data_IF_528757920567
#
_entry.id   IF_528757920567
#
_cell.length_a   1.000
_cell.length_b   1.000
_cell.length_c   1.000
_cell.angle_alpha   90.00
_cell.angle_beta   90.00
_cell.angle_gamma   90.00
#
_symmetry.space_group_name_H-M   'P 1'
#
loop_
_entity.id
_entity.type
_entity.pdbx_description
1 polymer ?
#
# COMPACT_ATOMS: atom_id res chain seq x y z
N UNK A 1 38.84 -22.66 -35.03
CA UNK A 1 40.27 -21.89 -34.05
C UNK A 1 40.54 -22.82 -32.59
N UNK A 2 41.44 -23.85 -32.62
CA UNK A 2 40.87 -24.39 -31.29
C UNK A 2 42.10 -23.67 -30.59
N UNK A 3 42.00 -24.00 -29.04
CA UNK A 3 42.87 -24.21 -27.99
C UNK A 3 44.00 -24.75 -28.18
N UNK A 4 45.35 -24.57 -27.57
CA UNK A 4 45.41 -24.87 -26.21
C UNK A 4 46.90 -24.40 -25.82
N UNK A 5 47.54 -24.18 -24.63
CA UNK A 5 48.37 -24.39 -24.14
C UNK A 5 49.69 -23.98 -24.40
N UNK A 6 50.87 -23.55 -23.55
CA UNK A 6 50.99 -23.96 -22.00
C UNK A 6 52.14 -23.07 -21.52
N UNK A 7 52.08 -22.91 -20.32
CA UNK A 7 53.41 -22.93 -19.25
C UNK A 7 54.86 -22.34 -19.32
N UNK A 8 54.79 -21.70 -17.42
CA UNK A 8 56.17 -21.47 -17.38
C UNK A 8 56.12 -20.45 -16.37
N UNK A 9 56.63 -20.55 -14.95
CA UNK A 9 57.18 -21.56 -13.57
C UNK A 9 58.42 -20.69 -13.51
N UNK A 10 58.89 -20.70 -12.45
CA UNK A 10 59.43 -20.09 -11.55
C UNK A 10 59.85 -18.46 -10.98
N UNK A 11 59.61 -18.12 -9.65
CA UNK A 11 60.30 -18.85 -8.41
C UNK A 11 61.35 -18.20 -8.09
N UNK A 12 61.48 -17.36 -6.77
CA UNK A 12 62.40 -17.05 -5.84
C UNK A 12 62.86 -15.64 -5.95
N UNK A 13 63.08 -14.95 -4.79
CA UNK A 13 63.78 -14.49 -4.06
C UNK A 13 63.35 -13.51 -2.94
N UNK A 14 62.99 -13.44 -1.65
CA UNK A 14 62.85 -12.36 -0.71
C UNK A 14 64.71 -11.41 -0.37
N UNK A 15 64.66 -10.84 -0.17
CA UNK A 15 64.98 -10.38 1.80
C UNK A 15 64.07 -9.23 2.62
N UNK A 16 64.21 -9.73 3.76
CA UNK A 16 64.89 -8.69 4.98
C UNK A 16 64.66 -7.51 5.32
N UNK A 17 63.92 -6.90 6.46
CA UNK A 17 64.37 -6.01 6.98
C UNK A 17 64.55 -4.48 7.11
N UNK A 18 63.83 -3.73 7.11
CA UNK A 18 63.93 -2.11 7.13
C UNK A 18 62.84 -1.64 8.44
N UNK A 19 63.24 -1.64 9.70
CA UNK A 19 62.93 -0.39 10.80
C UNK A 19 61.58 0.39 10.23
N UNK A 20 60.91 0.40 11.80
CA UNK A 20 60.32 1.48 11.93
C UNK A 20 60.83 3.17 12.63
N UNK A 21 60.54 4.26 12.68
CA UNK A 21 59.40 4.62 13.67
C UNK A 21 58.85 5.57 12.67
N UNK A 22 57.34 5.92 13.15
CA UNK A 22 56.86 6.85 13.41
C UNK A 22 55.11 7.35 14.21
N UNK A 23 55.46 6.85 15.37
CA UNK A 23 54.16 7.10 15.74
C UNK A 23 53.42 8.33 15.30
N UNK A 24 52.21 8.57 13.63
CA UNK A 24 51.49 9.66 13.40
C UNK A 24 50.38 9.65 14.56
N UNK A 25 50.50 10.40 15.66
CA UNK A 25 49.02 10.74 16.13
C UNK A 25 47.60 10.08 15.09
N UNK A 26 47.07 9.11 15.46
CA UNK A 26 45.42 8.50 14.65
C UNK A 26 44.52 10.42 15.62
N UNK A 27 44.38 11.11 14.20
CA UNK A 27 43.61 12.03 14.05
C UNK A 27 42.15 11.10 14.29
N UNK A 28 41.08 11.25 14.97
CA UNK A 28 40.22 10.60 15.22
C UNK A 28 39.23 10.84 13.69
N UNK A 29 39.38 9.46 13.04
CA UNK A 29 38.52 9.07 11.85
C UNK A 29 37.35 9.42 12.56
N UNK A 30 36.58 11.29 11.66
CA UNK A 30 35.22 10.90 11.98
C UNK A 30 34.68 9.51 11.35
N UNK A 31 34.32 8.82 12.29
CA UNK A 31 33.21 7.73 11.50
C UNK A 31 32.06 9.02 11.00
N UNK A 32 32.43 8.76 9.54
CA UNK A 32 31.18 8.90 8.55
C UNK A 32 29.85 7.62 9.14
N UNK A 33 29.38 8.46 9.48
CA UNK A 33 28.01 8.23 10.16
C UNK A 33 27.63 7.52 8.68
N UNK A 34 27.10 6.28 8.51
CA UNK A 34 26.32 5.64 7.76
C UNK A 34 24.89 5.89 7.56
N UNK A 35 24.73 6.83 6.74
CA UNK A 35 23.55 7.36 6.47
C UNK A 35 22.45 7.64 7.54
N UNK A 36 21.72 8.59 7.76
CA UNK A 36 20.56 9.46 8.35
C UNK A 36 19.90 9.37 7.26
N UNK A 37 19.33 8.07 6.46
CA UNK A 37 17.93 8.10 5.74
C UNK A 37 16.94 8.19 6.92
N UNK A 38 16.55 9.27 7.17
CA UNK A 38 15.29 9.14 7.87
C UNK A 38 14.18 7.95 7.16
N UNK A 39 13.42 7.43 7.19
CA UNK A 39 12.18 6.69 6.67
C UNK A 39 11.62 7.32 5.49
N UNK A 40 12.28 7.21 4.39
CA UNK A 40 10.90 7.80 2.98
C UNK A 40 9.87 7.73 3.45
N UNK A 41 9.56 7.92 4.42
CA UNK A 41 7.80 7.76 5.21
C UNK A 41 6.90 7.28 3.78
N UNK A 42 6.97 6.10 3.48
CA UNK A 42 6.09 5.35 2.47
C UNK A 42 4.67 5.58 2.70
N UNK A 43 3.84 6.23 1.54
CA UNK A 43 2.94 6.94 1.67
C UNK A 43 2.11 6.21 2.54
N UNK A 44 1.31 6.45 3.35
CA UNK A 44 0.31 4.96 4.10
C UNK A 44 -0.17 4.35 3.04
N UNK A 45 -0.20 2.78 3.04
CA UNK A 45 -0.96 2.34 1.93
C UNK A 45 -1.96 1.81 2.09
N UNK A 46 -3.02 1.98 0.93
CA UNK A 46 -4.72 1.93 1.30
C UNK A 46 -4.98 0.16 1.99
N UNK A 47 -5.12 0.13 2.76
CA UNK A 47 -5.75 -1.17 3.35
C UNK A 47 -7.05 -1.88 2.68
N UNK A 48 -7.44 -3.80 2.88
CA UNK A 48 -8.85 -3.40 2.44
C UNK A 48 -9.61 -3.09 3.76
N UNK A 49 -9.58 -2.59 4.84
CA UNK A 49 -10.18 -2.14 6.07
C UNK A 49 -10.52 -0.14 5.50
N UNK A 50 -9.39 -0.12 5.09
CA UNK A 50 -9.18 1.57 4.53
C UNK A 50 -10.19 1.67 3.07
N UNK A 51 -9.86 0.37 2.50
CA UNK A 51 -10.65 0.72 1.04
C UNK A 51 -12.70 0.30 1.43
N UNK A 52 -12.71 -0.71 2.30
CA UNK A 52 -14.33 -0.22 2.71
C UNK A 52 -14.42 1.22 3.56
N UNK A 53 -14.06 0.95 4.50
CA UNK A 53 -14.27 2.74 4.93
C UNK A 53 -14.48 3.89 3.97
N UNK A 54 -13.29 3.73 2.68
CA UNK A 54 -12.98 5.04 1.75
C UNK A 54 -14.54 4.55 0.64
N UNK A 55 -14.52 3.56 0.04
CA UNK A 55 -16.28 3.21 -0.31
C UNK A 55 -17.27 3.72 0.47
N UNK A 56 -17.69 3.32 1.65
CA UNK A 56 -18.63 3.61 2.13
C UNK A 56 -18.78 4.84 2.08
N UNK A 57 -17.73 5.94 2.72
CA UNK A 57 -17.96 7.34 2.89
C UNK A 57 -17.78 7.93 1.27
N UNK A 58 -17.16 7.67 0.13
CA UNK A 58 -17.64 8.26 -0.38
C UNK A 58 -19.25 8.04 -1.50
N UNK A 59 -19.72 6.66 -0.85
CA UNK A 59 -21.15 6.75 -1.25
C UNK A 59 -22.21 7.71 0.03
N UNK A 60 -21.46 7.94 1.00
CA UNK A 60 -22.07 8.77 1.95
C UNK A 60 -22.69 8.57 3.15
N UNK A 61 -22.32 6.77 3.46
CA UNK A 61 -23.40 6.35 4.29
C UNK A 61 -22.17 6.20 5.14
N UNK A 62 -23.05 6.46 6.78
CA UNK A 62 -22.83 5.70 8.04
C UNK A 62 -22.63 4.59 7.89
N UNK A 63 -21.89 3.80 8.86
CA UNK A 63 -21.70 2.47 9.62
C UNK A 63 -23.32 2.04 9.63
N UNK A 64 -24.69 3.14 10.48
CA UNK A 64 -25.80 2.35 10.61
C UNK A 64 -26.77 2.49 9.66
N UNK A 65 -26.70 3.54 8.32
CA UNK A 65 -27.05 3.48 7.47
C UNK A 65 -26.61 1.92 6.63
N UNK A 66 -25.41 2.00 6.08
CA UNK A 66 -24.81 0.87 5.67
C UNK A 66 -25.48 -0.42 6.13
N UNK A 67 -25.71 -0.65 7.40
CA UNK A 67 -26.08 -2.17 7.97
C UNK A 67 -27.56 -1.90 7.93
N UNK A 68 -28.38 -0.74 7.84
CA UNK A 68 -30.09 -0.97 6.86
C UNK A 68 -30.25 -1.28 6.09
N UNK A 69 -28.62 -1.09 4.87
CA UNK A 69 -29.26 -1.83 3.53
C UNK A 69 -28.40 -3.53 3.38
N UNK A 70 -28.42 -4.08 4.75
CA UNK A 70 -27.71 -5.29 4.67
C UNK A 70 -29.16 -6.32 5.18
N UNK A 71 -29.86 -5.80 6.49
CA UNK A 71 -30.60 -6.23 6.74
C UNK A 71 -32.22 -5.96 6.76
N UNK A 72 -33.15 -6.03 6.84
CA UNK A 72 -34.09 -5.64 6.98
C UNK A 72 -35.03 -6.36 8.37
N UNK A 73 -34.19 -6.59 9.48
CA UNK A 73 -34.51 -7.05 10.77
C UNK A 73 -34.06 -5.63 11.54
N UNK A 74 -34.36 -5.02 12.80
CA UNK A 74 -34.48 -4.21 13.52
C UNK A 74 -33.45 -5.48 14.64
N UNK A 75 -33.57 -6.22 14.70
CA UNK A 75 -33.16 -7.14 15.82
C UNK A 75 -31.64 -7.74 15.42
N UNK A 76 -31.45 -7.80 14.19
CA UNK A 76 -30.11 -7.98 13.29
C UNK A 76 -29.16 -6.74 13.02
N UNK A 77 -29.88 -5.31 13.37
CA UNK A 77 -29.11 -4.29 12.44
C UNK A 77 -27.92 -3.98 13.48
N UNK A 78 -28.11 -4.05 14.79
CA UNK A 78 -27.05 -4.07 16.27
C UNK A 78 -26.04 -4.81 15.72
N UNK A 79 -25.97 -5.97 15.08
CA UNK A 79 -25.03 -6.98 14.54
C UNK A 79 -24.33 -6.43 13.13
N UNK A 80 -25.14 -6.20 12.65
CA UNK A 80 -24.12 -5.74 11.59
C UNK A 80 -23.76 -4.50 11.21
N UNK A 81 -24.24 -3.53 12.44
CA UNK A 81 -23.35 -2.36 12.63
C UNK A 81 -21.84 -2.85 13.24
N UNK A 82 -22.10 -3.47 14.18
CA UNK A 82 -20.81 -4.52 14.68
C UNK A 82 -19.36 -5.19 13.50
N UNK A 83 -20.33 -6.22 12.94
CA UNK A 83 -20.02 -6.81 11.29
C UNK A 83 -18.99 -5.53 11.13
N UNK A 84 -19.89 -4.43 10.18
CA UNK A 84 -19.05 -3.38 9.29
C UNK A 84 -18.13 -3.15 10.24
N UNK A 85 -18.46 -2.28 11.48
CA UNK A 85 -17.26 -1.84 11.91
C UNK A 85 -15.82 -2.38 12.14
N UNK A 86 -16.13 -4.23 12.64
CA UNK A 86 -14.71 -4.82 12.76
C UNK A 86 -14.01 -5.11 11.36
N UNK A 87 -14.98 -5.21 9.84
CA UNK A 87 -14.18 -4.93 8.61
C UNK A 87 -13.44 -3.84 8.62
N UNK A 88 -13.89 -2.64 8.88
CA UNK A 88 -13.15 -1.23 9.03
C UNK A 88 -12.28 -1.73 9.63
N UNK A 89 -11.84 -2.01 11.08
CA UNK A 89 -10.94 -1.95 11.98
C UNK A 89 -9.46 -2.33 11.20
N UNK A 90 -8.62 -1.74 11.26
CA UNK A 90 -7.33 -1.64 10.81
C UNK A 90 -6.82 -2.95 10.83
N UNK A 91 -6.17 -3.93 10.32
CA UNK A 91 -5.38 -5.08 10.35
C UNK A 91 -6.66 -6.33 10.31
N UNK A 92 -7.85 -6.02 9.79
CA UNK A 92 -9.00 -7.07 9.60
C UNK A 92 -9.37 -7.31 8.46
N UNK A 93 -9.17 -8.95 8.31
CA UNK A 93 -9.59 -9.01 6.88
C UNK A 93 -11.16 -10.17 6.73
N UNK A 94 -11.54 -10.14 5.95
CA UNK A 94 -12.92 -10.83 5.75
C UNK A 94 -11.84 -12.21 5.80
N UNK A 95 -12.57 -13.65 6.22
CA UNK A 95 -12.22 -14.79 5.84
C UNK A 95 -12.61 -14.96 4.88
N UNK A 96 -13.78 -15.09 4.19
CA UNK A 96 -15.03 -15.27 3.14
C UNK A 96 -14.60 -14.14 1.58
N UNK A 97 -14.96 -14.62 0.75
CA UNK A 97 -14.99 -14.14 -0.38
C UNK A 97 -17.01 -13.72 -0.71
N UNK A 98 -17.70 -14.49 -0.02
CA UNK A 98 -19.36 -14.77 0.15
C UNK A 98 -19.59 -13.52 0.75
N UNK A 99 -18.58 -13.34 2.03
CA UNK A 99 -19.19 -12.23 3.18
C UNK A 99 -18.79 -10.58 2.72
N UNK A 100 -17.70 -10.86 1.55
CA UNK A 100 -17.37 -9.42 0.95
C UNK A 100 -18.62 -9.20 -0.18
N UNK A 101 -18.95 -10.16 -0.90
CA UNK A 101 -19.42 -10.18 -2.16
C UNK A 101 -21.60 -9.79 -1.67
N UNK A 102 -21.58 -10.12 -0.06
CA UNK A 102 -22.85 -9.57 -0.29
C UNK A 102 -23.19 -7.69 0.79
N UNK A 103 -21.75 -7.15 0.97
CA UNK A 103 -21.59 -5.91 1.34
C UNK A 103 -21.99 -5.33 0.22
N UNK A 104 -22.03 -5.66 -1.49
CA UNK A 104 -22.18 -4.54 -2.51
C UNK A 104 -23.88 -4.19 -2.51
N UNK A 105 -24.56 -4.65 -1.54
CA UNK A 105 -26.28 -4.56 -1.42
C UNK A 105 -26.07 -3.12 -0.35
N UNK A 106 -25.06 -2.91 0.29
CA UNK A 106 -24.86 -1.82 1.05
C UNK A 106 -24.27 -0.29 0.69
N UNK A 107 -23.18 -0.57 0.13
CA UNK A 107 -22.61 0.65 -1.26
C UNK A 107 -21.93 0.05 -2.09
N UNK A 108 -21.57 0.68 -3.21
CA UNK A 108 -20.55 0.32 -4.77
C UNK A 108 -18.80 0.45 -4.15
N UNK A 109 -18.20 -1.34 -4.21
CA UNK A 109 -17.43 -1.11 -4.38
C UNK A 109 -16.76 -2.09 -5.45
N UNK A 110 -15.05 -2.78 -5.91
CA UNK A 110 -15.02 -3.65 -6.33
C UNK A 110 -14.35 -4.88 -5.16
N UNK A 111 -15.21 -5.74 -5.25
CA UNK A 111 -14.81 -6.94 -4.38
C UNK A 111 -13.35 -7.57 -4.87
N UNK A 112 -12.94 -7.56 -6.04
CA UNK A 112 -11.35 -7.87 -6.57
C UNK A 112 -10.30 -7.20 -5.81
N UNK A 113 -10.82 -5.64 -6.34
CA UNK A 113 -9.55 -4.65 -5.11
C UNK A 113 -9.66 -5.28 -4.01
N UNK A 114 -10.54 -5.27 -3.10
CA UNK A 114 -10.64 -5.98 -2.10
C UNK A 114 -10.04 -6.87 -1.39
N UNK A 115 -9.74 -8.08 -2.52
CA UNK A 115 -9.00 -9.30 -2.30
C UNK A 115 -7.99 -9.58 -2.51
N UNK A 116 -7.59 -8.21 -3.68
CA UNK A 116 -5.81 -7.81 -4.01
C UNK A 116 -5.37 -7.25 -3.00
N UNK A 117 -6.34 -6.30 -2.09
CA UNK A 117 -5.12 -5.33 -1.24
C UNK A 117 -5.15 -6.67 0.00
N UNK A 118 -6.05 -7.78 0.06
CA UNK A 118 -5.85 -8.26 1.36
C UNK A 118 -4.67 -9.87 0.83
N UNK A 119 -4.56 -10.14 0.41
CA UNK A 119 -4.50 -11.57 -0.58
C UNK A 119 -2.60 -11.30 -1.25
N UNK A 120 -2.61 -10.29 -2.27
CA UNK A 120 -1.52 -10.27 -2.72
C UNK A 120 -0.55 -8.92 -2.39
N UNK A 121 0.61 -9.41 -3.05
CA UNK A 121 1.76 -8.44 -2.55
C UNK A 121 2.18 -7.04 -3.22
N UNK A 122 2.47 -5.96 -2.75
CA UNK A 122 2.05 -4.87 -2.71
C UNK A 122 2.30 -4.30 -4.28
N UNK A 123 3.22 -5.12 -5.60
CA UNK A 123 3.53 -4.30 -6.68
C UNK A 123 2.51 -5.15 -7.34
N UNK A 124 1.84 -5.74 -6.71
CA UNK A 124 0.42 -6.09 -7.24
C UNK A 124 -0.86 -4.87 -6.75
N UNK A 125 -0.63 -4.35 -5.89
CA UNK A 125 -2.38 -3.92 -6.05
C UNK A 125 -2.35 -3.01 -6.61
N UNK A 126 -3.95 -2.48 -6.86
CA UNK A 126 -3.92 -1.88 -8.13
C UNK A 126 -3.82 0.03 -7.24
N UNK A 127 -3.53 1.06 -8.58
CA UNK A 127 -3.86 2.06 -8.26
C UNK A 127 -5.06 2.87 -7.64
N UNK A 128 -5.49 3.15 -6.33
CA UNK A 128 -6.73 3.57 -5.75
C UNK A 128 -6.44 5.13 -5.43
N UNK A 129 -7.34 5.46 -5.34
CA UNK A 129 -7.74 7.49 -5.10
C UNK A 129 -7.99 7.52 -3.35
N UNK A 130 -6.61 8.51 -2.22
CA UNK A 130 -6.82 7.99 -1.09
C UNK A 130 -7.88 8.80 -0.52
N UNK A 131 -8.56 9.50 -1.56
CA UNK A 131 -10.40 10.66 -1.31
C UNK A 131 -11.01 9.39 -1.07
N UNK A 132 -11.76 8.72 -2.08
CA UNK A 132 -12.76 7.81 -2.24
C UNK A 132 -12.78 6.76 -3.01
N UNK A 133 -11.46 5.77 -2.81
CA UNK A 133 -11.03 4.41 -3.27
C UNK A 133 -11.23 3.85 -4.33
N UNK A 134 -11.81 5.18 -5.47
CA UNK A 134 -11.75 4.61 -6.78
C UNK A 134 -10.91 3.50 -7.04
N UNK A 135 -10.77 3.01 -8.08
CA UNK A 135 -9.29 2.69 -9.33
C UNK A 135 -9.86 2.54 -10.29
N UNK A 136 -9.11 1.89 -11.55
CA UNK A 136 -9.43 1.77 -12.88
C UNK A 136 -10.46 1.44 -13.02
N UNK A 137 -10.71 0.21 -12.42
CA UNK A 137 -12.20 -0.41 -12.97
C UNK A 137 -13.66 -0.46 -12.25
N UNK A 138 -13.18 0.32 -11.00
CA UNK A 138 -14.62 1.19 -10.50
C UNK A 138 -14.43 2.94 -10.42
N UNK A 139 -14.16 3.36 -11.49
CA UNK A 139 -14.38 4.94 -11.49
C UNK A 139 -15.31 5.56 -10.69
N UNK A 140 -15.38 6.35 -9.86
CA UNK A 140 -16.37 7.43 -9.53
C UNK A 140 -17.09 8.31 -10.20
N UNK A 141 -17.86 8.99 -10.21
CA UNK A 141 -18.59 9.63 -10.65
C UNK A 141 -17.63 11.65 -10.54
N UNK A 142 -17.79 12.21 -11.55
CA UNK A 142 -16.75 13.41 -11.32
C UNK A 142 -18.12 14.64 -10.89
N UNK A 143 -18.14 15.64 -10.52
CA UNK A 143 -19.21 16.93 -10.35
C UNK A 143 -19.81 17.16 -11.62
N UNK A 144 -19.88 16.50 -12.81
CA UNK A 144 -20.38 16.92 -14.09
C UNK A 144 -21.11 15.62 -14.32
N UNK A 145 -21.11 14.58 -13.51
CA UNK A 145 -21.47 13.20 -13.83
C UNK A 145 -21.11 12.14 -14.92
N UNK A 146 -20.30 12.68 -14.87
CA UNK A 146 -18.40 12.13 -16.09
C UNK A 146 -17.80 10.92 -15.14
N UNK A 147 -17.53 9.91 -16.06
CA UNK A 147 -16.42 9.04 -14.93
C UNK A 147 -15.24 10.02 -14.99
N UNK A 148 -14.50 9.90 -13.28
CA UNK A 148 -13.24 10.29 -12.77
C UNK A 148 -12.15 9.43 -13.88
N UNK A 149 -10.89 10.84 -13.71
CA UNK A 149 -9.81 10.62 -13.78
C UNK A 149 -8.85 10.98 -13.42
N UNK A 150 -7.35 10.18 -13.24
CA UNK A 150 -6.47 10.16 -12.33
C UNK A 150 -6.06 11.89 -13.06
N UNK A 151 -6.01 12.42 -11.58
CA UNK A 151 -5.03 13.74 -12.06
C UNK A 151 -3.88 13.39 -10.96
N UNK A 152 -3.50 12.69 -10.09
CA UNK A 152 -2.44 12.55 -9.28
C UNK A 152 -2.04 11.04 -9.01
N UNK A 153 -0.90 10.67 -8.84
CA UNK A 153 -0.63 8.95 -8.01
C UNK A 153 -1.79 8.38 -7.53
N UNK A 154 -1.83 9.60 -6.66
CA UNK A 154 -3.43 8.45 -5.57
C UNK A 154 -4.13 9.51 -5.02
N UNK A 155 -4.69 10.55 -6.44
CA UNK A 155 -5.83 11.35 -6.61
C UNK A 155 -6.89 11.44 -8.12
N UNK A 156 -8.06 11.18 -8.08
CA UNK A 156 -8.62 11.19 -9.21
C UNK A 156 -9.23 12.56 -9.31
N UNK A 157 -9.47 12.70 -10.25
CA UNK A 157 -10.35 14.38 -10.97
C UNK A 157 -11.73 15.12 -9.55
N UNK A 158 -12.59 13.69 -9.01
CA UNK A 158 -13.61 14.05 -8.28
C UNK A 158 -13.25 14.23 -7.19
N UNK A 159 -11.85 14.07 -6.52
CA UNK A 159 -11.34 14.53 -5.36
C UNK A 159 -10.59 15.52 -5.58
N UNK A 160 -9.99 16.51 -6.60
CA UNK A 160 -9.41 17.26 -6.86
C UNK A 160 -9.65 18.88 -6.02
N UNK A 161 -11.20 18.95 -6.12
CA UNK A 161 -11.41 20.06 -5.13
C UNK A 161 -12.25 19.93 -3.95
N UNK A 162 -11.33 19.21 -2.93
CA UNK A 162 -11.01 19.66 -1.59
C UNK A 162 -12.15 18.43 -0.68
N UNK A 163 -13.19 17.71 -1.46
CA UNK A 163 -14.42 17.23 -1.06
C UNK A 163 -13.40 15.74 -1.09
N UNK A 164 -13.62 14.65 0.25
CA UNK A 164 -13.75 13.49 0.45
C UNK A 164 -14.91 12.27 -0.29
N UNK A 165 -15.81 13.25 -0.87
CA UNK A 165 -16.70 12.71 -1.11
C UNK A 165 -16.65 12.73 -3.24
N UNK A 166 -16.76 11.91 -3.71
CA UNK A 166 -16.99 11.52 -4.91
C UNK A 166 -18.78 11.63 -5.17
N UNK A 167 -19.18 12.97 -5.76
CA UNK A 167 -20.85 13.11 -5.94
C UNK A 167 -21.29 11.71 -6.54
#
# INVERSE_FOLDING_TARGET
>A
MGSNRDLGSAAMIAPLLGSAPARRRMSRALVLQPSLWPDLAETPRITPSDYLRLRRVAARLTIAEAADRLIDSRADHRRAVEFLRRLETPGRTALYRSTIAHLLQAFPFDPDVYWQLAEEPLHRHPRICRGCGCSAHDRCADGEGGACHWIEQDRCSACSQGGRTCA
#
